data_IF_687486211437
#
_entry.id   IF_687486211437
#
_cell.length_a   1.000
_cell.length_b   1.000
_cell.length_c   1.000
_cell.angle_alpha   90.00
_cell.angle_beta   90.00
_cell.angle_gamma   90.00
#
_symmetry.space_group_name_H-M   'P 1'
#
loop_
_entity.id
_entity.type
_entity.pdbx_description
1 polymer ?
#
# COMPACT_ATOMS: atom_id res chain seq x y z
N UNK A 1 -11.39 -49.09 32.70
CA UNK A 1 -10.33 -48.37 31.21
C UNK A 1 -10.92 -47.50 30.72
N UNK A 2 -10.09 -46.39 30.38
CA UNK A 2 -10.48 -45.36 30.21
C UNK A 2 -10.96 -45.10 28.82
N UNK A 3 -12.16 -44.55 28.52
CA UNK A 3 -12.01 -44.13 27.03
C UNK A 3 -11.10 -43.18 26.72
N UNK A 4 -10.27 -43.69 25.37
CA UNK A 4 -9.60 -42.51 25.03
C UNK A 4 -10.50 -42.10 24.26
N UNK A 5 -10.81 -41.07 24.99
CA UNK A 5 -11.64 -39.95 23.56
C UNK A 5 -10.10 -39.11 22.79
N UNK A 6 -10.04 -39.43 21.61
CA UNK A 6 -9.37 -39.05 21.00
C UNK A 6 -9.45 -37.78 20.73
N UNK A 7 -9.11 -36.77 21.26
CA UNK A 7 -9.23 -34.82 21.35
C UNK A 7 -8.30 -35.33 20.17
N UNK A 8 -8.70 -35.21 18.88
CA UNK A 8 -8.03 -34.65 17.96
C UNK A 8 -8.09 -33.16 18.00
N UNK A 9 -7.12 -32.60 17.76
CA UNK A 9 -6.95 -31.14 18.23
C UNK A 9 -7.96 -30.28 17.78
N UNK A 10 -8.79 -29.79 18.38
CA UNK A 10 -9.76 -28.68 16.90
C UNK A 10 -9.72 -28.31 15.78
N UNK A 11 -8.44 -28.23 15.68
CA UNK A 11 -8.15 -27.71 14.59
C UNK A 11 -7.42 -28.40 13.05
N UNK A 12 -7.27 -29.61 14.00
CA UNK A 12 -6.43 -30.86 12.78
C UNK A 12 -7.42 -30.87 11.65
N UNK A 13 -6.55 -30.65 10.27
CA UNK A 13 -7.15 -30.77 8.96
C UNK A 13 -7.72 -31.89 8.71
N UNK A 14 -7.35 -33.25 9.65
CA UNK A 14 -7.99 -34.56 9.66
C UNK A 14 -9.44 -34.62 10.13
N UNK A 15 -9.67 -33.58 10.97
CA UNK A 15 -11.46 -33.30 11.22
C UNK A 15 -12.17 -32.92 10.10
N UNK A 16 -13.23 -33.98 10.43
CA UNK A 16 -14.33 -33.36 9.30
C UNK A 16 -15.11 -32.13 8.95
N UNK A 17 -14.27 -31.56 7.61
CA UNK A 17 -14.93 -29.97 7.02
C UNK A 17 -13.54 -28.95 7.77
N UNK A 18 -12.75 -29.53 8.42
CA UNK A 18 -11.92 -28.87 9.09
C UNK A 18 -10.16 -28.06 7.91
N UNK A 19 -10.87 -29.19 6.80
CA UNK A 19 -9.91 -28.57 5.63
C UNK A 19 -9.89 -27.46 4.98
N UNK A 20 -11.31 -26.46 4.87
CA UNK A 20 -11.76 -25.35 4.51
C UNK A 20 -10.77 -24.15 4.55
N UNK A 21 -9.67 -24.23 6.01
CA UNK A 21 -8.79 -23.05 5.85
C UNK A 21 -7.69 -23.21 5.29
N UNK A 22 -7.52 -24.45 4.94
CA UNK A 22 -6.27 -25.08 3.98
C UNK A 22 -6.33 -24.45 2.60
N UNK A 23 -7.58 -24.77 2.10
CA UNK A 23 -8.54 -24.34 1.03
C UNK A 23 -8.29 -22.79 0.89
N UNK A 24 -8.58 -22.20 1.61
CA UNK A 24 -9.04 -20.87 1.72
C UNK A 24 -7.63 -20.38 1.11
N UNK A 25 -6.62 -20.67 2.16
CA UNK A 25 -5.28 -20.21 2.21
C UNK A 25 -4.51 -19.91 0.75
N UNK A 26 -4.93 -20.68 -0.46
CA UNK A 26 -4.96 -20.58 -1.89
C UNK A 26 -5.60 -19.02 -2.07
N UNK A 27 -6.76 -19.07 -1.68
CA UNK A 27 -7.65 -17.84 -2.49
C UNK A 27 -6.74 -16.57 -1.95
N UNK A 28 -6.44 -16.62 -0.78
CA UNK A 28 -5.62 -16.05 0.21
C UNK A 28 -4.00 -15.36 -0.43
N UNK A 29 -3.86 -16.47 -0.89
CA UNK A 29 -2.22 -16.67 -1.61
C UNK A 29 -2.70 -15.26 -2.73
N UNK A 30 -3.51 -15.89 -3.87
CA UNK A 30 -4.22 -14.61 -4.83
C UNK A 30 -4.29 -13.31 -4.46
N UNK A 31 -5.21 -12.86 -3.75
CA UNK A 31 -5.68 -11.72 -2.70
C UNK A 31 -3.92 -11.20 -2.39
N UNK A 32 -2.66 -11.75 -1.73
CA UNK A 32 -2.03 -11.52 -1.14
C UNK A 32 -1.00 -10.65 -2.28
N UNK A 33 -0.73 -11.67 -3.60
CA UNK A 33 -0.28 -11.14 -5.02
C UNK A 33 -0.65 -9.71 -5.09
N UNK A 34 -1.96 -9.70 -5.17
CA UNK A 34 -2.67 -7.84 -5.59
C UNK A 34 -2.01 -6.91 -4.24
N UNK A 35 -2.21 -7.66 -3.19
CA UNK A 35 -1.84 -6.08 -2.02
C UNK A 35 0.02 -6.14 -2.26
N UNK A 36 0.66 -7.12 -2.67
CA UNK A 36 2.06 -6.92 -2.69
C UNK A 36 2.27 -6.04 -4.30
N UNK A 37 1.85 -5.89 -4.97
CA UNK A 37 1.67 -5.26 -6.38
C UNK A 37 1.09 -4.10 -6.04
N UNK A 38 0.09 -3.61 -5.44
CA UNK A 38 -0.52 -2.55 -4.50
C UNK A 38 0.74 -2.03 -3.90
N UNK A 39 1.33 -2.58 -3.04
CA UNK A 39 2.40 -1.54 -1.91
C UNK A 39 3.84 -1.33 -2.69
N UNK A 40 4.03 -2.43 -3.99
CA UNK A 40 5.59 -1.84 -4.88
C UNK A 40 4.68 -0.72 -5.36
N UNK A 41 3.49 -0.63 -6.41
CA UNK A 41 2.91 0.74 -6.96
C UNK A 41 3.07 1.84 -6.02
N UNK A 42 2.62 1.83 -4.84
CA UNK A 42 2.70 2.83 -3.87
C UNK A 42 3.95 3.57 -3.54
N UNK A 43 4.95 2.50 -3.66
CA UNK A 43 6.11 3.06 -3.14
C UNK A 43 6.64 3.53 -4.64
N UNK A 44 6.68 3.14 -6.16
CA UNK A 44 7.05 3.51 -6.93
C UNK A 44 6.33 5.45 -7.08
N UNK A 45 4.96 5.37 -6.78
CA UNK A 45 4.44 7.08 -6.85
C UNK A 45 5.79 7.65 -5.27
N UNK A 46 5.52 7.41 -4.62
CA UNK A 46 6.88 8.13 -3.66
C UNK A 46 7.78 8.21 -4.52
N UNK A 47 8.36 7.42 -4.97
CA UNK A 47 9.86 7.64 -5.58
C UNK A 47 9.76 8.43 -6.72
N UNK A 48 9.12 8.54 -7.92
CA UNK A 48 8.95 9.30 -8.38
C UNK A 48 8.04 10.83 -8.32
N UNK A 49 7.29 10.79 -7.09
CA UNK A 49 6.96 12.47 -6.77
C UNK A 49 8.53 13.06 -5.65
N UNK A 50 9.13 12.45 -5.25
CA UNK A 50 10.58 12.60 -4.44
C UNK A 50 11.42 13.14 -5.69
N UNK A 51 11.34 12.43 -6.99
CA UNK A 51 12.26 12.74 -7.94
C UNK A 51 11.67 14.14 -8.82
N UNK A 52 10.74 14.28 -8.85
CA UNK A 52 9.93 15.40 -9.48
C UNK A 52 10.09 16.54 -8.62
N UNK A 53 10.15 16.24 -7.16
CA UNK A 53 10.12 17.45 -6.65
C UNK A 53 11.57 17.97 -6.19
N UNK A 54 12.58 17.41 -6.83
CA UNK A 54 14.07 17.72 -6.79
C UNK A 54 14.77 18.13 -7.71
N UNK A 55 13.92 17.94 -8.78
CA UNK A 55 13.82 18.06 -10.10
C UNK A 55 13.35 19.68 -10.37
N UNK A 56 12.40 19.87 -9.61
CA UNK A 56 11.89 21.61 -10.01
C UNK A 56 12.50 22.22 -8.93
N UNK A 57 12.94 21.62 -8.12
CA UNK A 57 13.80 22.85 -6.50
C UNK A 57 15.13 22.58 -7.34
N UNK A 58 15.79 21.75 -8.11
CA UNK A 58 17.34 22.17 -9.06
C UNK A 58 16.91 23.18 -9.45
N UNK A 59 15.62 23.36 -11.18
CA UNK A 59 15.52 24.10 -12.15
C UNK A 59 15.59 25.17 -11.55
N UNK A 60 14.47 25.59 -10.29
CA UNK A 60 14.42 26.92 -9.98
C UNK A 60 15.36 27.26 -9.43
N UNK A 61 16.26 26.91 -8.50
CA UNK A 61 17.40 27.58 -7.96
C UNK A 61 18.95 27.71 -8.93
N UNK A 62 18.90 26.69 -9.46
CA UNK A 62 19.96 27.27 -10.91
C UNK A 62 19.32 28.63 -11.25
N UNK A 63 18.32 28.17 -11.65
CA UNK A 63 17.98 29.78 -12.48
C UNK A 63 17.69 31.08 -11.57
N UNK A 64 18.03 31.10 -10.48
CA UNK A 64 18.50 32.25 -9.45
C UNK A 64 20.18 32.39 -9.14
N UNK A 65 20.70 31.70 -9.01
CA UNK A 65 21.81 31.41 -8.74
C UNK A 65 22.59 32.29 -10.48
N UNK A 66 22.14 31.68 -11.52
CA UNK A 66 22.74 31.67 -12.53
C UNK A 66 22.34 33.55 -13.03
N UNK A 67 21.26 33.98 -12.42
CA UNK A 67 21.14 35.60 -12.74
C UNK A 67 22.29 36.18 -11.87
N UNK A 68 22.88 35.90 -10.94
CA UNK A 68 23.92 36.34 -9.92
C UNK A 68 22.97 37.33 -8.51
N UNK A 69 23.85 37.53 -7.44
CA UNK A 69 25.00 38.51 -8.03
C UNK A 69 26.27 37.63 -7.36
N UNK A 70 26.03 36.43 -7.17
CA UNK A 70 27.17 35.13 -6.50
C UNK A 70 27.79 34.89 -8.35
N UNK A 71 28.99 35.04 -7.98
CA UNK A 71 30.41 34.63 -8.81
C UNK A 71 31.49 33.82 -8.59
N UNK A 72 32.41 33.88 -9.77
CA UNK A 72 33.54 32.82 -10.09
C UNK A 72 33.30 31.06 -9.07
N UNK A 73 34.17 30.58 -8.61
CA UNK A 73 34.37 29.39 -8.46
C UNK A 73 33.18 29.04 -7.10
N UNK A 74 33.16 29.67 -5.96
CA UNK A 74 32.01 29.53 -5.41
C UNK A 74 30.58 29.00 -5.95
N UNK A 75 29.80 30.16 -7.05
CA UNK A 75 29.25 30.43 -7.91
C UNK A 75 29.05 28.90 -8.79
N UNK A 76 30.19 28.28 -9.38
CA UNK A 76 30.00 26.92 -9.95
C UNK A 76 30.11 25.62 -8.26
N UNK A 77 30.63 25.94 -7.98
CA UNK A 77 30.15 25.13 -6.31
C UNK A 77 28.68 24.90 -5.99
N UNK A 78 27.80 26.16 -6.05
CA UNK A 78 26.38 26.31 -5.97
C UNK A 78 25.94 25.44 -6.98
N UNK A 79 26.28 25.58 -8.14
CA UNK A 79 25.42 24.68 -9.71
C UNK A 79 25.69 23.56 -9.35
N UNK A 80 26.93 23.12 -8.91
CA UNK A 80 27.24 21.74 -9.00
C UNK A 80 26.17 21.00 -7.34
N UNK A 81 25.88 21.44 -6.35
CA UNK A 81 24.36 21.49 -5.67
C UNK A 81 22.93 20.93 -6.39
N UNK A 82 22.62 21.83 -7.18
CA UNK A 82 21.80 21.85 -8.31
C UNK A 82 21.81 20.33 -9.62
N UNK A 83 23.22 20.12 -10.08
CA UNK A 83 24.02 19.41 -10.55
C UNK A 83 23.68 17.82 -9.52
N UNK A 84 23.85 17.53 -8.69
CA UNK A 84 23.96 16.47 -7.56
C UNK A 84 22.52 16.66 -7.80
N UNK A 85 21.32 17.24 -7.38
CA UNK A 85 20.32 16.70 -7.01
C UNK A 85 19.29 16.45 -8.06
N UNK A 86 20.45 17.03 -9.41
CA UNK A 86 18.99 16.67 -10.80
C UNK A 86 19.52 14.92 -11.03
N UNK A 87 20.86 14.49 -10.97
CA UNK A 87 21.57 13.44 -11.07
C UNK A 87 20.87 12.37 -10.09
N UNK A 88 20.54 12.67 -8.92
CA UNK A 88 20.09 11.94 -7.35
C UNK A 88 18.36 12.23 -8.01
N UNK A 89 17.92 12.69 -8.65
CA UNK A 89 16.32 12.84 -8.74
C UNK A 89 16.41 11.80 -10.42
N UNK A 90 17.55 11.70 -11.41
CA UNK A 90 17.45 10.12 -11.77
C UNK A 90 17.49 9.36 -11.61
N UNK A 91 18.18 8.81 -10.20
CA UNK A 91 18.32 7.46 -9.69
C UNK A 91 16.78 7.15 -9.14
N UNK A 92 16.41 7.89 -8.52
CA UNK A 92 15.07 7.75 -8.24
C UNK A 92 13.91 7.38 -9.07
N UNK A 93 13.78 7.99 -10.39
CA UNK A 93 13.31 7.71 -11.52
C UNK A 93 13.36 6.51 -11.87
N UNK A 94 15.07 6.05 -12.14
CA UNK A 94 15.49 4.36 -12.56
C UNK A 94 15.15 3.33 -11.15
N UNK A 95 15.07 3.78 -9.61
CA UNK A 95 14.26 3.23 -9.22
C UNK A 95 12.38 2.68 -9.08
N UNK A 96 12.10 3.75 -9.52
CA UNK A 96 10.89 3.71 -9.72
C UNK A 96 10.40 3.38 -11.33
N UNK A 97 11.12 3.11 -12.31
CA UNK A 97 11.17 2.30 -13.24
C UNK A 97 10.89 0.56 -12.95
N UNK A 98 12.48 0.33 -11.91
CA UNK A 98 12.72 -0.77 -11.74
C UNK A 98 11.69 -1.09 -11.12
N UNK A 99 11.03 -0.79 -9.91
CA UNK A 99 9.65 -1.22 -9.15
C UNK A 99 8.30 -1.36 -9.98
N UNK A 100 8.75 -0.48 -11.12
CA UNK A 100 6.97 -1.03 -11.72
C UNK A 100 7.38 -2.27 -12.87
N UNK A 101 8.55 -1.81 -13.69
CA UNK A 101 8.75 -2.62 -15.22
C UNK A 101 9.46 -4.11 -14.51
N UNK A 102 9.79 -4.36 -13.43
CA UNK A 102 10.26 -5.65 -13.27
C UNK A 102 9.70 -5.86 -11.95
N UNK A 103 9.82 -5.85 -11.03
CA UNK A 103 9.26 -6.11 -9.40
C UNK A 103 7.88 -6.22 -9.58
N UNK A 104 6.60 -5.42 -9.90
CA UNK A 104 5.36 -5.74 -10.43
C UNK A 104 5.17 -6.47 -11.33
N UNK A 105 5.69 -6.76 -12.81
CA UNK A 105 5.54 -7.25 -13.77
C UNK A 105 5.96 -8.56 -12.93
N UNK A 106 7.01 -9.15 -12.67
CA UNK A 106 7.33 -10.10 -12.26
C UNK A 106 6.27 -10.84 -11.74
N UNK A 107 5.93 -10.00 -10.42
CA UNK A 107 4.23 -10.59 -9.46
C UNK A 107 3.30 -11.16 -9.78
N UNK A 108 3.48 -10.26 -10.94
CA UNK A 108 1.66 -10.11 -12.11
C UNK A 108 1.89 -11.27 -13.00
N UNK A 109 2.70 -11.98 -13.67
CA UNK A 109 3.00 -12.51 -14.13
C UNK A 109 3.17 -13.89 -13.23
N UNK A 110 3.82 -14.15 -12.37
CA UNK A 110 3.71 -14.69 -11.36
C UNK A 110 2.31 -15.19 -11.33
N UNK A 111 1.69 -14.59 -10.46
CA UNK A 111 0.10 -14.90 -10.31
C UNK A 111 -0.46 -15.16 -11.13
N UNK A 112 -0.55 -15.01 -12.71
CA UNK A 112 -1.41 -15.48 -13.55
C UNK A 112 -0.85 -16.58 -14.10
N UNK A 113 0.49 -17.28 -13.86
CA UNK A 113 1.20 -18.67 -14.08
C UNK A 113 0.92 -19.42 -12.99
N UNK A 114 0.51 -19.02 -11.61
CA UNK A 114 0.09 -19.72 -10.95
C UNK A 114 -1.19 -20.23 -10.40
N UNK A 115 -2.00 -19.06 -10.72
CA UNK A 115 -3.70 -19.17 -10.48
C UNK A 115 -4.41 -19.16 -11.69
N UNK A 116 -5.49 -20.02 -12.29
CA UNK A 116 -5.82 -20.29 -12.92
C UNK A 116 -7.91 -19.94 -12.77
N UNK A 117 -7.96 -18.42 -13.13
CA UNK A 117 -9.59 -18.66 -12.81
C UNK A 117 -10.37 -19.43 -13.81
N UNK A 118 -11.68 -19.59 -13.40
CA UNK A 118 -12.70 -20.60 -13.80
C UNK A 118 -13.84 -19.44 -14.17
N UNK A 119 -14.36 -20.18 -15.49
CA UNK A 119 -15.68 -20.27 -15.99
C UNK A 119 -16.62 -19.42 -15.39
N UNK A 120 -16.85 -20.10 -14.02
CA UNK A 120 -17.81 -20.46 -12.64
C UNK A 120 -17.43 -19.48 -11.37
N UNK A 121 -16.59 -18.80 -11.12
CA UNK A 121 -15.66 -18.13 -10.33
C UNK A 121 -14.64 -19.01 -9.75
N UNK A 122 -14.04 -18.54 -8.88
CA UNK A 122 -12.93 -19.15 -8.38
C UNK A 122 -11.53 -19.67 -9.01
N UNK A 123 -10.55 -20.18 -7.98
CA UNK A 123 -9.45 -20.67 -9.28
C UNK A 123 -9.45 -22.15 -9.07
N UNK A 124 -8.80 -22.68 -10.41
CA UNK A 124 -9.08 -24.43 -10.48
C UNK A 124 -7.75 -24.85 -9.23
N UNK A 125 -6.96 -24.20 -8.93
CA UNK A 125 -5.80 -24.91 -8.16
C UNK A 125 -7.14 -24.81 -6.73
N UNK A 126 -7.91 -24.27 -5.98
CA UNK A 126 -8.69 -24.07 -4.83
C UNK A 126 -9.68 -25.11 -5.15
N UNK A 127 -10.53 -25.42 -6.63
CA UNK A 127 -10.97 -25.98 -6.40
C UNK A 127 -10.61 -27.81 -6.56
N UNK A 128 -9.54 -28.02 -7.00
CA UNK A 128 -8.95 -29.17 -7.40
C UNK A 128 -8.16 -29.72 -5.96
N UNK A 129 -7.75 -28.54 -5.26
CA UNK A 129 -7.18 -28.88 -3.09
C UNK A 129 -8.96 -28.92 -2.83
N UNK A 130 -10.18 -28.43 -2.86
CA UNK A 130 -11.53 -28.67 -2.24
C UNK A 130 -11.61 -30.20 -2.29
N UNK A 131 -11.70 -30.62 -3.75
CA UNK A 131 -12.35 -31.91 -4.12
C UNK A 131 -11.19 -32.93 -3.80
N UNK A 132 -10.23 -32.87 -3.89
CA UNK A 132 -9.27 -33.96 -3.32
C UNK A 132 -9.21 -34.21 -1.43
N UNK A 133 -9.97 -33.24 -0.79
CA UNK A 133 -10.20 -33.57 0.26
C UNK A 133 -11.75 -34.11 0.81
N UNK A 134 -12.34 -33.49 -0.32
CA UNK A 134 -14.17 -34.22 -0.20
C UNK A 134 -14.00 -35.67 -0.08
N UNK A 135 -13.16 -35.86 -1.53
CA UNK A 135 -12.62 -37.36 -1.96
C UNK A 135 -11.65 -38.22 -0.93
N UNK A 136 -11.04 -37.85 -0.30
CA UNK A 136 -10.34 -38.61 0.89
C UNK A 136 -11.55 -38.56 2.10
N UNK A 137 -11.49 -37.79 2.33
CA UNK A 137 -12.80 -37.83 3.10
C UNK A 137 -14.48 -38.20 3.21
N UNK A 138 -15.06 -38.42 2.37
CA UNK A 138 -16.23 -39.14 1.51
C UNK A 138 -16.27 -40.57 2.50
N UNK A 139 -15.72 -41.49 2.15
CA UNK A 139 -15.39 -42.80 3.04
C UNK A 139 -15.49 -43.13 3.86
N UNK A 140 -14.05 -42.20 4.65
CA UNK A 140 -14.17 -41.96 6.69
C UNK A 140 -15.25 -41.23 7.07
N UNK A 141 -15.94 -40.49 6.27
CA UNK A 141 -17.13 -39.44 7.14
C UNK A 141 -18.40 -40.72 7.16
N UNK A 142 -18.25 -41.11 5.72
CA UNK A 142 -20.11 -42.47 5.54
C UNK A 142 -19.34 -43.21 7.37
N UNK A 143 -18.23 -44.06 7.64
CA UNK A 143 -17.92 -44.94 8.77
C UNK A 143 -18.81 -44.15 9.77
N UNK A 144 -18.26 -43.07 10.13
CA UNK A 144 -18.09 -42.44 11.10
C UNK A 144 -19.52 -42.21 11.31
N UNK A 145 -20.41 -41.61 10.31
CA UNK A 145 -22.11 -41.31 10.27
C UNK A 145 -22.48 -42.82 10.66
N UNK A 146 -22.55 -44.03 10.40
CA UNK A 146 -22.54 -45.30 10.59
C UNK A 146 -22.61 -45.65 12.73
N UNK A 147 -21.14 -45.46 12.66
CA UNK A 147 -20.68 -45.48 14.46
C UNK A 147 -21.70 -44.42 14.88
N UNK A 148 -22.00 -43.33 14.78
CA UNK A 148 -22.91 -42.55 15.31
C UNK A 148 -24.51 -43.13 15.23
N UNK A 149 -25.00 -43.15 14.70
CA UNK A 149 -26.27 -44.23 14.48
C UNK A 149 -26.31 -44.93 15.12
N UNK A 150 -25.16 -46.23 15.46
CA UNK A 150 -25.05 -47.20 16.06
C UNK A 150 -24.61 -46.88 17.76
N UNK A 151 -24.30 -46.24 18.22
CA UNK A 151 -24.01 -45.16 19.50
C UNK A 151 -25.19 -45.13 19.85
N UNK A 152 -26.04 -44.23 19.25
CA UNK A 152 -27.54 -43.64 19.42
C UNK A 152 -28.39 -44.32 19.94
N UNK A 153 -28.64 -45.59 18.87
CA UNK A 153 -29.08 -46.90 18.79
C UNK A 153 -28.73 -47.76 20.42
N UNK A 154 -27.53 -47.62 20.68
CA UNK A 154 -27.21 -48.67 21.83
C UNK A 154 -27.39 -47.81 23.18
N UNK A 155 -27.54 -46.42 23.27
CA UNK A 155 -27.47 -45.45 23.89
C UNK A 155 -29.37 -45.55 24.77
N UNK A 156 -29.96 -45.84 23.53
CA UNK A 156 -31.76 -46.22 23.40
C UNK A 156 -31.97 -46.97 23.82
N UNK A 157 -31.42 -48.09 23.19
CA UNK A 157 -31.92 -49.22 24.41
C UNK A 157 -31.57 -49.25 25.36
N UNK A 158 -30.26 -48.89 26.05
CA UNK A 158 -29.75 -49.12 27.55
C UNK A 158 -30.97 -48.05 28.19
N UNK A 159 -31.27 -47.42 27.79
CA UNK A 159 -32.24 -45.81 28.77
C UNK A 159 -33.50 -46.68 28.26
N UNK A 160 -34.02 -47.69 27.48
CA UNK A 160 -34.73 -48.73 27.81
C UNK A 160 -35.42 -49.52 28.42
N UNK A 161 -34.17 -50.12 28.31
CA UNK A 161 -33.86 -51.38 29.41
C UNK A 161 -33.82 -50.59 30.95
N UNK A 162 -33.02 -49.87 31.56
CA UNK A 162 -33.28 -48.87 32.53
C UNK A 162 -34.31 -48.77 33.04
N UNK A 163 -35.48 -48.14 32.41
CA UNK A 163 -37.27 -48.39 32.68
C UNK A 163 -37.42 -48.95 32.79
N UNK A 164 -37.93 -50.42 31.84
CA UNK A 164 -38.19 -51.80 31.73
C UNK A 164 -37.95 -52.21 33.37
N UNK A 165 -36.39 -52.63 33.56
CA UNK A 165 -36.16 -52.79 35.03
C UNK A 165 -36.44 -51.64 36.26
N UNK A 166 -36.74 -50.93 36.07
CA UNK A 166 -37.26 -49.87 37.26
C UNK A 166 -38.61 -50.09 37.58
N UNK A 167 -39.45 -50.65 36.08
CA UNK A 167 -40.82 -50.64 36.25
C UNK A 167 -41.35 -51.92 36.90
N UNK A 168 -40.39 -53.20 36.41
CA UNK A 168 -40.46 -54.52 36.68
C UNK A 168 -40.23 -54.20 38.90
N UNK A 169 -38.99 -53.44 39.12
CA UNK A 169 -38.52 -53.19 40.33
C UNK A 169 -39.21 -52.68 41.09
N UNK A 170 -40.32 -51.85 40.49
CA UNK A 170 -41.16 -51.08 41.25
C UNK A 170 -42.98 -51.81 41.66
N UNK A 171 -42.83 -52.89 40.05
CA UNK A 171 -44.11 -53.67 40.41
C UNK A 171 -44.27 -55.03 41.95
N UNK A 172 -42.84 -55.14 42.18
CA UNK A 172 -42.25 -55.62 43.51
C UNK A 172 -42.15 -55.15 44.91
N UNK A 173 -42.83 -53.71 44.66
CA UNK A 173 -42.68 -53.48 46.02
C UNK A 173 -44.09 -53.36 46.61
N UNK A 174 -44.31 -52.29 48.06
CA UNK A 174 -45.42 -52.59 49.04
C UNK A 174 -46.70 -53.45 48.69
N UNK A 175 -47.52 -52.89 47.46
CA UNK A 175 -48.36 -53.91 46.68
C UNK A 175 -48.10 -54.66 45.68
N UNK A 176 -47.60 -55.79 45.45
CA UNK A 176 -47.57 -56.47 44.54
C UNK A 176 -48.66 -56.83 43.42
N UNK A 177 -47.96 -56.86 41.87
CA UNK A 177 -48.62 -56.41 40.96
C UNK A 177 -49.43 -58.05 40.83
N UNK A 178 -50.20 -58.58 39.83
CA UNK A 178 -50.56 -59.79 39.53
C UNK A 178 -49.37 -60.52 39.54
N UNK A 179 -49.43 -61.89 39.35
CA UNK A 179 -48.07 -62.81 38.56
C UNK A 179 -48.45 -62.59 37.18
N UNK A 180 -49.32 -62.68 36.69
CA UNK A 180 -49.11 -62.60 34.86
C UNK A 180 -48.55 -61.41 34.41
N UNK A 181 -48.96 -60.21 35.38
CA UNK A 181 -48.05 -59.12 35.16
C UNK A 181 -46.88 -58.75 35.57
N UNK A 182 -46.56 -59.23 36.12
CA UNK A 182 -44.77 -59.62 36.62
C UNK A 182 -44.10 -60.42 35.60
N UNK A 183 -44.38 -61.41 35.57
CA UNK A 183 -44.16 -62.51 34.46
C UNK A 183 -43.97 -61.40 33.22
N UNK A 184 -45.54 -60.78 32.60
CA UNK A 184 -44.93 -59.75 31.33
C UNK A 184 -43.94 -58.42 31.50
N UNK A 185 -43.71 -58.06 32.84
CA UNK A 185 -42.60 -57.50 32.68
C UNK A 185 -41.31 -57.56 33.00
N UNK A 186 -40.98 -59.04 33.28
CA UNK A 186 -39.80 -59.67 33.30
C UNK A 186 -39.54 -60.15 31.91
N UNK A 187 -40.25 -60.82 31.45
CA UNK A 187 -40.11 -60.55 29.83
C UNK A 187 -40.04 -59.64 29.02
N UNK A 188 -40.24 -58.79 29.52
CA UNK A 188 -40.20 -57.07 28.54
C UNK A 188 -38.38 -56.75 28.92
N UNK A 189 -38.31 -57.20 30.41
CA UNK A 189 -36.77 -56.77 30.83
C UNK A 189 -35.79 -57.96 29.60
N UNK A 190 -36.05 -58.85 29.82
CA UNK A 190 -35.43 -59.88 29.61
C UNK A 190 -35.06 -59.52 27.60
N UNK A 191 -36.55 -59.31 27.15
CA UNK A 191 -36.20 -58.54 25.90
C UNK A 191 -35.45 -57.16 25.57
N UNK A 192 -35.80 -56.13 26.38
CA UNK A 192 -34.80 -55.07 26.45
C UNK A 192 -33.06 -55.79 26.42
N UNK A 193 -32.75 -56.30 27.32
CA UNK A 193 -31.26 -56.90 27.76
C UNK A 193 -31.03 -57.23 26.82
N UNK A 194 -31.70 -58.39 25.92
CA UNK A 194 -31.03 -58.69 24.22
C UNK A 194 -31.41 -57.84 23.28
N UNK A 195 -31.70 -56.92 23.40
CA UNK A 195 -31.98 -55.30 22.78
C UNK A 195 -30.35 -54.35 22.54
N UNK A 196 -30.48 -54.08 23.78
CA UNK A 196 -28.80 -54.03 24.23
C UNK A 196 -28.04 -54.67 23.70
N UNK A 197 -27.88 -55.77 23.99
CA UNK A 197 -27.08 -56.79 23.43
C UNK A 197 -26.40 -56.95 21.92
N UNK A 198 -27.58 -56.77 21.16
CA UNK A 198 -27.39 -56.91 19.70
C UNK A 198 -27.26 -55.24 19.33
N UNK A 199 -27.62 -53.95 19.88
CA UNK A 199 -26.92 -52.75 20.20
C UNK A 199 -25.56 -52.28 20.14
N UNK A 200 -24.95 -53.25 20.99
CA UNK A 200 -23.81 -53.45 21.69
C UNK A 200 -22.72 -53.78 20.29
N UNK A 201 -23.42 -55.03 19.81
CA UNK A 201 -22.74 -55.77 19.19
C UNK A 201 -22.30 -54.86 17.49
N UNK A 202 -23.17 -54.27 17.07
CA UNK A 202 -23.64 -53.22 16.17
C UNK A 202 -22.76 -52.80 16.67
N UNK A 203 -23.06 -51.88 17.19
CA UNK A 203 -21.93 -50.47 18.08
C UNK A 203 -20.27 -50.58 17.74
N UNK A 204 -20.01 -51.56 18.56
CA UNK A 204 -18.95 -52.81 18.15
C UNK A 204 -18.09 -52.58 17.26
N UNK A 205 -18.64 -53.38 16.12
CA UNK A 205 -18.70 -53.44 15.03
C UNK A 205 -18.42 -52.50 13.77
N UNK A 206 -19.43 -51.06 14.31
CA UNK A 206 -19.24 -50.13 13.48
C UNK A 206 -17.94 -49.38 13.95
N UNK A 207 -17.33 -49.43 14.73
CA UNK A 207 -16.15 -49.34 16.03
C UNK A 207 -14.77 -50.00 15.23
N UNK A 208 -15.24 -51.26 15.28
CA UNK A 208 -14.26 -51.57 14.08
C UNK A 208 -13.69 -51.31 12.75
N UNK A 209 -14.97 -51.48 12.32
CA UNK A 209 -14.96 -51.33 10.58
C UNK A 209 -14.11 -49.41 10.64
N UNK A 210 -14.76 -48.77 11.34
CA UNK A 210 -14.26 -47.32 11.41
C UNK A 210 -12.59 -47.38 11.74
N UNK A 211 -12.27 -47.73 12.79
CA UNK A 211 -10.84 -48.13 12.82
C UNK A 211 -10.03 -48.72 12.07
N UNK A 212 -10.40 -49.66 11.38
CA UNK A 212 -9.43 -50.23 10.48
C UNK A 212 -9.53 -49.50 8.85
N UNK A 213 -10.64 -48.56 8.58
CA UNK A 213 -10.43 -47.35 7.54
C UNK A 213 -9.62 -46.24 7.72
N UNK A 214 -9.37 -45.68 9.21
CA UNK A 214 -8.63 -44.37 9.68
C UNK A 214 -7.19 -44.46 9.03
N UNK A 215 -6.32 -44.99 9.12
CA UNK A 215 -4.68 -45.04 8.87
C UNK A 215 -5.21 -44.85 7.02
N UNK A 216 -5.78 -45.55 6.50
CA UNK A 216 -5.85 -45.00 4.97
C UNK A 216 -6.59 -43.33 5.01
N UNK A 217 -8.03 -43.39 5.58
CA UNK A 217 -8.36 -41.81 5.82
C UNK A 217 -6.69 -40.95 5.92
N UNK A 218 -6.35 -41.17 6.94
CA UNK A 218 -5.19 -40.18 8.04
C UNK A 218 -4.20 -39.93 6.37
N UNK A 219 -3.52 -41.27 5.78
CA UNK A 219 -2.75 -40.87 4.65
C UNK A 219 -3.29 -40.14 3.31
N UNK A 220 -4.48 -40.14 3.14
CA UNK A 220 -5.30 -39.92 1.86
C UNK A 220 -5.29 -37.99 2.34
N UNK A 221 -5.82 -37.78 3.84
CA UNK A 221 -5.60 -36.30 4.00
C UNK A 221 -4.64 -35.37 3.66
N UNK A 222 -3.54 -36.57 4.54
CA UNK A 222 -2.15 -35.87 4.52
C UNK A 222 -1.69 -35.42 2.94
N UNK A 223 -1.68 -36.37 2.06
CA UNK A 223 -1.46 -36.51 1.04
C UNK A 223 -2.19 -34.86 0.24
N UNK A 224 -3.12 -34.78 0.44
CA UNK A 224 -4.08 -33.45 -0.23
C UNK A 224 -3.33 -32.64 0.70
N UNK A 225 -3.21 -32.54 1.96
CA UNK A 225 -2.21 -31.28 2.64
C UNK A 225 -1.02 -31.01 2.17
N UNK A 226 -0.56 -31.66 1.68
CA UNK A 226 0.97 -32.12 1.49
C UNK A 226 0.97 -31.03 -0.09
N UNK A 227 0.29 -31.37 -1.19
CA UNK A 227 0.55 -30.91 -2.48
C UNK A 227 -0.24 -29.12 -2.02
N UNK A 228 -1.62 -28.93 -1.00
CA UNK A 228 -1.60 -27.77 -0.64
C UNK A 228 -0.09 -26.63 0.27
N UNK A 229 0.64 -27.97 0.70
CA UNK A 229 1.77 -27.20 1.86
C UNK A 229 2.80 -26.95 0.46
N UNK A 230 3.19 -27.40 -0.49
CA UNK A 230 3.78 -27.36 -1.58
C UNK A 230 3.86 -26.60 -2.62
N UNK A 231 2.27 -25.92 -2.86
CA UNK A 231 1.65 -24.66 -3.63
C UNK A 231 2.46 -23.34 -2.74
N UNK A 232 2.25 -23.40 -1.27
CA UNK A 232 2.27 -22.33 -0.93
C UNK A 232 3.66 -21.91 -0.55
N UNK A 233 4.51 -23.52 -0.54
CA UNK A 233 6.17 -22.93 -0.38
C UNK A 233 6.35 -22.69 -1.64
N UNK A 234 5.67 -22.52 -2.98
CA UNK A 234 6.64 -22.18 -3.77
C UNK A 234 6.19 -20.63 -4.15
N UNK A 235 4.89 -20.09 -3.52
CA UNK A 235 4.76 -18.87 -3.26
C UNK A 235 5.20 -18.11 -2.13
N UNK A 236 5.60 -18.32 -0.64
CA UNK A 236 6.51 -18.14 -0.01
C UNK A 236 7.89 -17.89 -0.56
N UNK A 237 8.59 -18.52 -1.54
CA UNK A 237 9.99 -18.72 -1.64
C UNK A 237 9.75 -17.45 -3.32
N UNK A 238 8.96 -17.66 -3.98
CA UNK A 238 8.79 -16.11 -5.13
C UNK A 238 8.54 -14.93 -3.89
N UNK A 239 7.69 -14.66 -2.93
CA UNK A 239 7.43 -13.44 -2.56
C UNK A 239 8.55 -12.62 -1.87
N UNK A 240 9.90 -14.41 -1.29
CA UNK A 240 11.05 -13.67 -1.05
C UNK A 240 11.74 -13.23 -1.96
N UNK A 241 12.01 -13.81 -2.90
CA UNK A 241 12.92 -13.37 -4.08
C UNK A 241 12.46 -11.95 -4.43
N UNK A 242 11.40 -11.91 -4.70
CA UNK A 242 10.74 -10.12 -4.77
C UNK A 242 11.32 -9.46 -3.80
N UNK A 243 11.31 -9.72 -2.90
CA UNK A 243 11.51 -8.80 -1.55
C UNK A 243 12.89 -8.38 -1.78
N UNK A 244 13.63 -9.23 -2.18
CA UNK A 244 15.03 -9.26 -2.46
C UNK A 244 15.48 -8.42 -4.06
N UNK A 245 14.54 -8.57 -4.94
CA UNK A 245 15.21 -7.73 -5.91
C UNK A 245 14.35 -6.13 -5.51
N UNK A 246 13.23 -6.27 -5.18
CA UNK A 246 12.79 -4.73 -4.53
C UNK A 246 14.16 -4.10 -3.19
N UNK A 247 14.62 -4.84 -2.71
CA UNK A 247 15.43 -4.12 -1.66
C UNK A 247 16.35 -3.79 -2.41
N UNK A 248 17.22 -4.39 -3.57
CA UNK A 248 18.57 -4.21 -4.41
C UNK A 248 17.81 -2.97 -5.23
N UNK A 249 16.65 -2.74 -5.82
CA UNK A 249 16.73 -1.36 -6.27
C UNK A 249 16.33 -0.62 -5.72
N UNK A 250 15.88 -0.47 -4.31
CA UNK A 250 15.78 0.47 -3.24
C UNK A 250 17.14 1.02 -2.30
N UNK A 251 18.23 -0.14 -2.80
CA UNK A 251 19.49 0.71 -2.36
C UNK A 251 20.20 1.60 -3.21
N UNK A 252 20.36 2.50 -3.25
CA UNK A 252 20.97 3.43 -3.72
C UNK A 252 22.70 3.33 -2.97
N UNK A 253 23.09 3.05 -2.15
CA UNK A 253 24.07 3.10 -1.53
C UNK A 253 25.21 2.03 -2.11
N UNK A 254 24.61 0.89 -2.94
CA UNK A 254 25.12 -0.21 -4.06
C UNK A 254 25.49 0.64 -5.39
N UNK A 255 24.76 1.38 -5.41
CA UNK A 255 24.93 1.92 -7.24
C UNK A 255 26.08 3.19 -7.05
N UNK A 256 26.75 2.83 -7.98
CA UNK A 256 28.35 3.30 -8.21
C UNK A 256 27.92 5.10 -8.68
N UNK A 257 26.81 5.02 -9.20
CA UNK A 257 26.38 6.19 -10.29
C UNK A 257 26.28 6.99 -8.60
N UNK A 258 25.66 6.61 -7.50
CA UNK A 258 25.46 7.44 -6.66
C UNK A 258 26.60 7.98 -5.62
N UNK A 259 27.48 7.21 -5.58
CA UNK A 259 28.58 7.70 -4.90
C UNK A 259 29.86 8.34 -5.51
N UNK A 260 29.62 8.02 -6.99
CA UNK A 260 30.12 9.32 -8.18
C UNK A 260 29.73 10.55 -7.70
N UNK A 261 28.65 10.87 -7.97
CA UNK A 261 27.78 11.98 -7.86
C UNK A 261 28.52 12.66 -6.49
N UNK A 262 28.30 12.35 -5.28
CA UNK A 262 28.90 13.03 -4.40
C UNK A 262 30.49 13.23 -4.19
N UNK A 263 31.38 12.34 -4.46
CA UNK A 263 32.47 12.72 -5.24
C UNK A 263 32.82 13.58 -5.99
N UNK A 264 31.95 13.80 -7.08
CA UNK A 264 32.01 15.03 -7.63
C UNK A 264 32.06 16.25 -6.72
N UNK A 265 30.46 16.37 -6.22
CA UNK A 265 30.39 17.61 -5.63
C UNK A 265 31.50 17.93 -4.27
N UNK A 266 32.23 16.89 -3.80
CA UNK A 266 32.93 17.19 -2.91
C UNK A 266 34.17 18.03 -3.51
N UNK A 267 34.63 17.65 -5.15
CA UNK A 267 35.87 18.02 -5.58
C UNK A 267 35.61 19.45 -6.15
N UNK A 268 34.38 19.58 -6.53
CA UNK A 268 33.65 20.93 -7.19
C UNK A 268 33.92 21.70 -5.95
N UNK A 269 33.08 21.91 -4.51
CA UNK A 269 32.98 22.60 -3.70
C UNK A 269 34.44 22.87 -3.11
N UNK A 270 35.60 21.93 -3.25
CA UNK A 270 37.23 21.64 -2.55
C UNK A 270 37.78 22.82 -3.22
N UNK A 271 36.86 22.54 -4.56
CA UNK A 271 38.10 22.76 -5.48
C UNK A 271 37.96 24.79 -5.61
N UNK A 272 36.79 25.38 -4.90
CA UNK A 272 36.62 26.54 -4.18
C UNK A 272 37.27 27.68 -3.70
N UNK A 273 37.36 28.89 -4.38
CA UNK A 273 38.94 29.66 -3.91
C UNK A 273 38.78 30.84 -4.16
N UNK A 274 37.88 31.54 -2.88
CA UNK A 274 37.92 32.78 -2.51
C UNK A 274 38.73 33.99 -3.18
N UNK A 275 40.39 33.47 -2.85
CA UNK A 275 41.50 34.33 -3.38
C UNK A 275 41.82 34.36 -5.00
N UNK A 276 40.76 33.31 -6.06
CA UNK A 276 40.61 33.87 -7.34
C UNK A 276 39.29 34.37 -7.68
N UNK A 277 38.34 34.13 -6.68
CA UNK A 277 36.83 34.91 -6.94
C UNK A 277 37.20 36.46 -7.00
N UNK A 278 38.24 36.70 -5.31
CA UNK A 278 38.13 38.28 -5.48
C UNK A 278 39.03 38.75 -6.40
N UNK A 279 40.39 37.94 -6.94
CA UNK A 279 41.23 38.23 -7.94
C UNK A 279 39.86 38.54 -9.13
N UNK A 280 39.19 37.52 -9.33
CA UNK A 280 38.48 38.00 -10.99
C UNK A 280 37.93 39.33 -10.52
N UNK A 281 37.20 39.34 -9.26
CA UNK A 281 36.25 40.91 -8.67
C UNK A 281 37.17 41.99 -9.30
N UNK A 282 38.27 41.92 -8.66
CA UNK A 282 39.42 43.53 -8.52
C UNK A 282 39.69 43.60 -9.87
N UNK A 283 39.96 42.64 -10.84
CA UNK A 283 40.53 42.77 -11.88
C UNK A 283 39.19 43.22 -12.92
N UNK A 284 37.67 42.95 -12.86
CA UNK A 284 36.75 42.99 -13.59
C UNK A 284 35.68 44.36 -13.30
N UNK A 285 36.09 44.60 -11.96
CA UNK A 285 35.31 45.70 -11.01
C UNK A 285 36.15 47.08 -9.95
N UNK A 286 37.43 46.72 -9.89
CA UNK A 286 38.27 47.36 -8.99
C UNK A 286 38.96 48.03 -9.79
N UNK A 287 39.82 49.02 -8.73
CA UNK A 287 41.05 50.46 -9.55
C UNK A 287 41.87 50.22 -10.67
N UNK A 288 41.85 48.31 -10.95
CA UNK A 288 42.86 48.04 -11.66
C UNK A 288 42.17 47.81 -13.08
N UNK A 289 41.13 48.29 -13.52
CA UNK A 289 40.21 47.85 -14.40
C UNK A 289 40.82 49.41 -15.62
N UNK A 290 40.76 49.08 -16.36
CA UNK A 290 41.36 49.67 -17.64
C UNK A 290 40.47 51.29 -17.81
N UNK A 291 40.53 52.38 -17.76
CA UNK A 291 39.68 53.49 -17.66
C UNK A 291 40.33 54.12 -18.72
N UNK A 292 39.56 54.38 -19.99
CA UNK A 292 38.98 55.90 -20.73
C UNK A 292 39.34 57.04 -19.90
N UNK A 293 40.54 57.55 -19.53
CA UNK A 293 40.57 58.92 -19.31
C UNK A 293 40.40 59.67 -20.48
N UNK A 294 39.14 60.48 -19.96
CA UNK A 294 38.80 61.89 -20.83
C UNK A 294 40.48 62.28 -21.11
N UNK A 295 40.80 62.91 -22.54
CA UNK A 295 41.54 63.35 -23.20
C UNK A 295 41.00 64.26 -24.08
N UNK A 296 41.81 65.09 -24.28
CA UNK A 296 41.45 66.52 -24.88
C UNK A 296 41.43 66.19 -26.50
N UNK A 297 39.93 66.74 -26.62
CA UNK A 297 39.07 66.77 -27.40
C UNK A 297 39.13 67.91 -28.83
N UNK A 298 39.88 68.00 -29.89
CA UNK A 298 39.63 69.73 -30.26
C UNK A 298 38.19 69.47 -31.10
N UNK A 299 37.83 70.91 -30.92
CA UNK A 299 36.60 71.62 -31.20
C UNK A 299 36.15 70.91 -32.63
N UNK A 300 35.56 70.32 -32.99
CA UNK A 300 34.33 69.81 -33.68
C UNK A 300 33.17 70.33 -33.88
N UNK A 301 32.91 71.22 -35.02
CA UNK A 301 31.38 71.56 -34.82
C UNK A 301 30.26 71.10 -35.45
N UNK A 302 30.25 69.89 -35.68
CA UNK A 302 29.79 68.38 -36.36
C UNK A 302 29.56 67.98 -34.93
N UNK A 303 30.25 67.97 -33.90
CA UNK A 303 29.87 67.08 -32.70
C UNK A 303 28.99 67.81 -31.71
N UNK A 304 28.48 69.51 -31.58
CA UNK A 304 28.26 70.41 -31.03
C UNK A 304 26.58 69.92 -30.93
N UNK A 305 26.21 68.90 -32.30
CA UNK A 305 24.88 68.43 -32.23
C UNK A 305 24.65 67.48 -31.78
N UNK A 306 25.84 66.46 -31.26
CA UNK A 306 25.43 65.41 -30.66
C UNK A 306 25.26 65.79 -29.17
N UNK A 307 25.92 66.81 -28.70
CA UNK A 307 25.96 67.30 -27.33
C UNK A 307 25.02 67.69 -26.73
N UNK A 308 24.42 68.42 -27.61
CA UNK A 308 23.18 69.57 -27.66
C UNK A 308 22.06 68.40 -27.48
N UNK A 309 22.01 66.71 -28.00
CA UNK A 309 21.02 66.33 -27.82
C UNK A 309 21.04 65.30 -26.14
N UNK A 310 22.02 65.32 -25.91
CA UNK A 310 22.21 64.32 -24.67
C UNK A 310 21.96 65.28 -23.19
N UNK A 311 21.74 66.64 -23.32
CA UNK A 311 21.51 67.71 -22.20
C UNK A 311 19.52 67.62 -21.93
N UNK A 312 19.24 66.72 -22.72
CA UNK A 312 18.30 66.73 -22.31
C UNK A 312 16.79 65.22 -21.57
N UNK A 313 18.24 64.19 -21.35
CA UNK A 313 17.52 63.26 -20.84
C UNK A 313 17.39 63.92 -19.08
N UNK A 314 16.29 63.96 -18.66
CA UNK A 314 15.59 64.73 -17.25
C UNK A 314 17.13 63.76 -16.24
N UNK A 315 17.41 64.50 -15.01
CA UNK A 315 18.03 63.95 -13.83
C UNK A 315 17.07 63.52 -13.55
N UNK A 316 17.11 62.32 -13.28
CA UNK A 316 16.44 61.30 -12.04
C UNK A 316 17.99 61.11 -11.21
N UNK A 317 17.05 60.94 -9.86
CA UNK A 317 18.40 60.96 -9.04
C UNK A 317 18.68 59.73 -8.59
N UNK A 318 19.88 59.43 -8.30
CA UNK A 318 20.73 57.98 -8.34
C UNK A 318 20.19 57.02 -9.26
N UNK A 319 21.87 56.73 -9.71
CA UNK A 319 21.78 55.24 -10.53
C UNK A 319 23.01 55.51 -11.40
N UNK A 320 23.87 55.03 -11.02
CA UNK A 320 25.14 55.23 -11.79
C UNK A 320 24.93 54.03 -13.09
N UNK A 321 24.95 54.69 -15.06
CA UNK A 321 24.97 53.87 -15.86
C UNK A 321 25.69 53.06 -16.60
N UNK A 322 25.82 52.00 -16.79
CA UNK A 322 26.56 51.51 -17.04
C UNK A 322 26.51 51.78 -18.50
N UNK A 323 27.42 52.25 -19.21
CA UNK A 323 27.79 52.12 -20.68
C UNK A 323 28.21 51.08 -21.02
N UNK A 324 27.57 50.35 -22.18
CA UNK A 324 28.18 48.85 -22.62
C UNK A 324 29.50 49.34 -23.27
N UNK A 325 30.65 48.53 -23.07
CA UNK A 325 31.84 49.10 -23.91
C UNK A 325 31.96 47.16 -24.45
N UNK A 326 31.43 47.16 -25.72
CA UNK A 326 31.92 46.15 -26.66
C UNK A 326 33.53 45.92 -26.67
N UNK A 327 34.19 44.59 -26.84
CA UNK A 327 35.01 44.32 -27.53
C UNK A 327 35.10 44.38 -28.56
N UNK A 328 36.53 45.16 -29.46
CA UNK A 328 36.33 44.95 -30.76
C UNK A 328 37.20 43.61 -31.10
N UNK A 329 36.82 42.62 -31.88
CA UNK A 329 37.30 41.63 -32.63
C UNK A 329 36.75 41.01 -33.07
N UNK A 330 36.22 41.42 -34.52
CA UNK A 330 36.27 40.56 -36.01
C UNK A 330 35.51 39.42 -35.76
N UNK A 331 34.11 38.71 -36.54
CA UNK A 331 33.78 39.04 -38.17
C UNK A 331 32.64 38.32 -38.42
N UNK A 332 31.81 38.82 -38.90
CA UNK A 332 30.85 38.40 -40.09
C UNK A 332 29.64 37.73 -39.63
N UNK A 333 28.64 38.70 -39.97
CA UNK A 333 27.02 38.94 -40.11
C UNK A 333 26.49 37.77 -41.45
N UNK A 334 25.27 38.12 -41.32
CA UNK A 334 23.68 38.08 -41.15
C UNK A 334 22.92 36.73 -41.57
N UNK A 335 21.69 37.45 -41.80
CA UNK A 335 20.72 38.14 -41.03
C UNK A 335 19.40 37.64 -41.13
N UNK A 336 18.20 38.44 -39.88
CA UNK A 336 16.85 38.28 -39.93
C UNK A 336 15.84 37.84 -39.52
N UNK A 337 15.33 38.38 -38.59
CA UNK A 337 13.53 38.00 -38.57
C UNK A 337 13.00 38.28 -37.23
N UNK A 338 12.87 39.11 -36.91
CA UNK A 338 11.55 40.25 -36.92
C UNK A 338 10.68 39.74 -35.78
N UNK A 339 10.02 40.54 -35.20
CA UNK A 339 8.79 40.38 -34.43
C UNK A 339 8.58 40.12 -32.78
N UNK A 340 8.15 40.29 -31.93
CA UNK A 340 7.25 41.26 -31.52
C UNK A 340 7.49 41.13 -30.32
N UNK A 341 6.98 42.61 -29.04
CA UNK A 341 7.07 43.04 -28.28
C UNK A 341 5.69 42.40 -27.37
N UNK A 342 6.20 42.57 -26.39
CA UNK A 342 4.76 43.25 -24.93
C UNK A 342 5.66 43.04 -23.78
N UNK A 343 5.67 44.12 -23.12
CA UNK A 343 5.21 44.36 -21.65
C UNK A 343 4.99 44.10 -20.74
N UNK A 344 6.09 44.30 -19.74
CA UNK A 344 5.96 44.37 -18.48
C UNK A 344 5.19 44.10 -17.24
N UNK A 345 5.08 43.65 -16.06
CA UNK A 345 4.76 43.74 -15.11
C UNK A 345 6.07 43.72 -13.58
N UNK A 346 6.04 45.24 -13.23
CA UNK A 346 7.48 44.95 -11.60
C UNK A 346 6.02 44.79 -10.49
N UNK A 347 6.69 43.91 -9.82
CA UNK A 347 6.63 44.33 -8.67
C UNK A 347 7.33 43.68 -7.64
N UNK A 348 8.58 44.64 -6.75
CA UNK A 348 9.33 44.14 -5.51
C UNK A 348 8.55 43.57 -4.66
N UNK A 349 8.94 42.68 -3.63
CA UNK A 349 8.69 42.24 -2.19
C UNK A 349 10.09 41.47 -1.78
N UNK A 350 10.92 42.36 -0.82
CA UNK A 350 11.59 41.82 -0.25
C UNK A 350 11.36 40.60 0.86
N UNK A 351 12.17 39.89 0.92
CA UNK A 351 12.43 38.99 2.23
C UNK A 351 13.63 39.39 2.95
N UNK A 352 13.05 39.58 4.19
CA UNK A 352 14.58 39.23 5.57
C UNK A 352 14.02 38.23 6.11
N UNK A 353 14.66 37.18 6.00
CA UNK A 353 14.98 36.26 7.01
C UNK A 353 15.37 36.32 8.29
N UNK A 354 14.55 36.67 9.32
CA UNK A 354 15.39 36.59 10.71
C UNK A 354 14.90 35.02 11.42
N UNK A 355 16.03 34.23 11.61
CA UNK A 355 16.03 32.91 12.39
C UNK A 355 16.01 33.43 13.99
N UNK A 356 15.42 32.93 14.49
CA UNK A 356 14.95 32.69 16.03
C UNK A 356 14.60 31.68 16.65
N UNK A 357 14.63 30.92 17.40
CA UNK A 357 14.41 29.93 18.24
C UNK A 357 13.91 30.49 19.73
N UNK A 358 12.97 29.52 20.04
CA UNK A 358 12.72 29.10 21.09
C UNK A 358 11.04 28.64 21.18
N UNK A 359 11.07 27.59 22.14
CA UNK A 359 9.59 26.90 22.49
C UNK A 359 8.68 27.28 23.09
N UNK A 360 7.34 26.25 22.99
CA UNK A 360 6.20 26.61 23.26
C UNK A 360 5.73 26.80 24.78
N UNK A 361 4.42 26.68 25.21
CA UNK A 361 2.77 26.37 24.21
C UNK A 361 1.58 27.24 24.66
N UNK A 362 0.71 26.74 23.82
CA UNK A 362 -0.68 26.84 24.66
C UNK A 362 -1.74 27.41 24.04
N UNK A 363 -2.69 27.23 23.53
CA UNK A 363 -4.02 27.83 23.46
C UNK A 363 -5.14 28.82 22.66
N UNK A 364 -5.56 28.30 21.66
CA UNK A 364 -7.15 28.70 21.14
C UNK A 364 -7.16 29.84 20.52
N UNK A 365 -7.91 29.69 19.00
CA UNK A 365 -8.90 30.50 18.34
C UNK A 365 -8.76 31.02 17.42
N UNK A 366 -9.57 30.41 16.25
CA UNK A 366 -10.53 31.22 15.21
C UNK A 366 -9.81 32.04 13.97
N UNK A 367 -10.13 31.05 12.81
CA UNK A 367 -10.50 31.84 11.83
C UNK A 367 -9.85 32.33 10.59
N UNK A 368 -9.97 31.53 9.65
CA UNK A 368 -9.65 32.09 8.05
C UNK A 368 -8.69 32.25 7.39
N UNK A 369 -8.94 31.53 6.37
CA UNK A 369 -8.28 31.42 4.71
C UNK A 369 -7.04 31.55 4.14
N UNK A 370 -6.40 30.88 3.81
CA UNK A 370 -5.64 30.71 2.57
C UNK A 370 -4.95 30.05 2.11
N UNK A 371 -5.25 29.32 1.00
CA UNK A 371 -4.68 28.30 0.25
C UNK A 371 -3.12 28.24 -0.09
N UNK A 372 -2.50 27.29 0.71
CA UNK A 372 -1.04 26.53 0.39
C UNK A 372 -1.16 25.46 -0.15
N UNK A 373 -0.88 25.39 -1.19
CA UNK A 373 -1.23 23.80 -2.34
C UNK A 373 -0.15 23.31 -1.44
N UNK A 374 -0.34 22.20 -0.46
CA UNK A 374 0.46 21.30 0.14
C UNK A 374 0.34 19.96 -0.94
N UNK A 375 1.57 19.71 -1.28
CA UNK A 375 1.30 18.67 -2.87
C UNK A 375 1.00 16.95 -1.89
N UNK A 376 0.45 16.85 -1.08
CA UNK A 376 0.53 15.64 -0.61
C UNK A 376 -0.83 15.30 0.32
N UNK A 377 -1.92 16.55 -0.14
CA UNK A 377 -3.42 16.59 -0.45
C UNK A 377 -3.26 15.59 -1.58
N UNK A 378 -3.85 14.58 -1.76
CA UNK A 378 -4.77 13.47 -2.66
C UNK A 378 -5.71 14.31 -3.02
N UNK A 379 -5.43 14.57 -4.17
CA UNK A 379 -7.17 15.79 -4.59
C UNK A 379 -8.75 15.33 -4.51
N UNK A 380 -8.88 15.45 -3.11
CA UNK A 380 -9.64 15.23 -2.23
C UNK A 380 -10.92 16.14 -3.03
N UNK A 381 -11.06 16.27 -4.21
CA UNK A 381 -12.05 17.43 -4.72
C UNK A 381 -12.48 16.26 -6.17
N UNK A 382 -12.63 15.12 -5.75
CA UNK A 382 -13.39 14.47 -7.07
C UNK A 382 -13.91 13.03 -6.56
N UNK A 383 -15.20 13.38 -5.57
CA UNK A 383 -16.30 12.27 -5.19
C UNK A 383 -17.56 12.87 -5.54
N UNK A 384 -18.50 12.36 -5.54
CA UNK A 384 -19.62 12.16 -5.64
C UNK A 384 -20.37 12.84 -4.76
N UNK A 385 -20.95 13.47 -4.75
CA UNK A 385 -21.81 14.20 -3.51
C UNK A 385 -23.07 12.71 -3.77
N UNK A 386 -23.86 12.32 -2.35
CA UNK A 386 -24.55 11.22 -1.83
C UNK A 386 -25.03 11.69 -0.44
N UNK A 387 -26.42 11.06 0.02
CA UNK A 387 -26.78 11.51 0.55
C UNK A 387 -27.56 10.38 1.25
N UNK A 388 -27.71 10.17 2.77
CA UNK A 388 -28.02 8.68 3.64
C UNK A 388 -29.77 8.35 2.92
N UNK A 389 -30.12 7.18 2.76
CA UNK A 389 -31.42 7.00 2.82
C UNK A 389 -31.47 6.53 4.40
N UNK A 390 -30.82 5.65 4.71
CA UNK A 390 -30.87 5.07 6.07
C UNK A 390 -30.12 5.56 7.02
N UNK A 391 -30.11 4.85 8.47
CA UNK A 391 -29.30 5.47 9.44
C UNK A 391 -28.32 3.79 9.59
N UNK A 392 -27.34 4.01 9.57
CA UNK A 392 -26.01 2.97 9.93
C UNK A 392 -25.29 3.31 10.42
N UNK A 393 -25.09 1.88 11.16
CA UNK A 393 -23.95 2.07 12.35
C UNK A 393 -22.83 1.34 12.02
N UNK A 394 -21.40 1.51 11.62
CA UNK A 394 -20.59 0.79 11.44
C UNK A 394 -20.23 -0.17 12.65
N UNK A 395 -20.09 -1.23 12.07
CA UNK A 395 -19.58 -2.24 12.94
C UNK A 395 -18.20 -2.20 13.36
N UNK A 396 -17.27 -2.32 12.84
CA UNK A 396 -15.88 -2.37 12.65
C UNK A 396 -15.14 -0.89 12.56
N UNK A 397 -13.90 -1.29 12.27
CA UNK A 397 -13.09 0.70 13.03
C UNK A 397 -12.93 1.04 11.65
N UNK A 398 -13.25 0.61 10.83
CA UNK A 398 -13.14 1.35 8.95
C UNK A 398 -14.50 1.67 8.49
N UNK A 399 -15.33 1.54 9.45
CA UNK A 399 -16.84 1.88 8.73
C UNK A 399 -17.42 3.27 9.04
N UNK A 400 -17.75 3.82 8.25
CA UNK A 400 -18.63 5.21 8.42
C UNK A 400 -19.53 4.82 9.25
N UNK A 401 -20.25 5.52 10.16
CA UNK A 401 -21.77 5.84 10.80
C UNK A 401 -22.40 7.27 10.57
N UNK A 402 -23.60 7.20 9.97
CA UNK A 402 -24.20 8.31 9.36
C UNK A 402 -25.95 8.02 9.93
N UNK A 403 -26.41 9.19 10.03
CA UNK A 403 -28.05 9.06 9.96
C UNK A 403 -29.13 9.16 8.63
N UNK A 404 -30.10 8.96 8.27
CA UNK A 404 -30.65 9.59 6.98
C UNK A 404 -30.86 10.40 6.81
N UNK A 405 -30.28 11.00 5.56
CA UNK A 405 -30.40 12.70 5.98
C UNK A 405 -29.11 13.12 5.30
N UNK A 406 -27.90 12.79 6.21
CA UNK A 406 -26.80 12.74 6.06
C UNK A 406 -25.73 12.96 4.65
N UNK A 407 -25.14 14.05 4.54
CA UNK A 407 -24.49 14.19 2.62
C UNK A 407 -23.57 13.84 3.25
N UNK A 408 -22.51 13.02 2.38
CA UNK A 408 -21.56 12.50 2.21
C UNK A 408 -20.88 12.34 1.19
N UNK A 409 -19.62 12.19 0.90
CA UNK A 409 -18.82 12.56 -0.57
C UNK A 409 -18.23 10.84 -0.44
N UNK A 410 -18.85 9.68 -1.99
CA UNK A 410 -18.66 9.09 -2.55
C UNK A 410 -16.81 9.47 -2.66
N UNK A 411 -16.08 8.59 -2.34
CA UNK A 411 -14.70 8.86 -2.72
C UNK A 411 -14.48 7.42 -3.84
N UNK A 412 -14.73 6.13 -4.00
CA UNK A 412 -14.52 5.24 -4.66
C UNK A 412 -16.34 4.59 -4.85
N UNK A 413 -15.93 4.21 -6.30
CA UNK A 413 -17.31 2.73 -6.52
C UNK A 413 -17.41 1.61 -5.97
N UNK A 414 -18.87 1.16 -5.85
CA UNK A 414 -18.58 0.12 -4.81
C UNK A 414 -18.19 -1.38 -5.13
N UNK A 415 -17.53 -1.96 -4.30
CA UNK A 415 -16.81 -3.52 -4.50
C UNK A 415 -17.53 -4.31 -4.73
N UNK A 416 -17.14 -5.56 -4.61
CA UNK A 416 -17.90 -6.86 -5.40
C UNK A 416 -18.76 -7.39 -4.21
N UNK A 417 -18.55 -6.57 -2.88
CA UNK A 417 -19.48 -6.91 -1.64
C UNK A 417 -20.28 -6.07 -1.82
N UNK A 418 -20.65 -5.01 -2.50
CA UNK A 418 -21.46 -4.29 -2.11
C UNK A 418 -20.73 -2.65 -1.24
N UNK A 419 -19.75 -2.74 -1.05
CA UNK A 419 -19.52 -1.11 0.26
C UNK A 419 -18.83 -0.04 -0.65
N UNK A 420 -19.13 0.88 -0.51
CA UNK A 420 -18.06 2.40 -1.32
C UNK A 420 -17.53 2.76 -0.18
N UNK A 421 -16.35 3.32 -0.54
CA UNK A 421 -15.60 4.06 0.42
C UNK A 421 -16.33 6.02 0.32
N UNK A 422 -16.13 6.41 1.15
CA UNK A 422 -16.58 7.69 1.27
C UNK A 422 -15.86 8.69 2.42
N UNK A 423 -16.07 9.91 2.64
CA UNK A 423 -16.04 10.33 3.18
C UNK A 423 -17.39 11.37 4.15
N UNK A 424 -17.15 11.97 5.23
CA UNK A 424 -18.50 12.56 5.84
C UNK A 424 -17.67 14.23 6.06
N UNK A 425 -18.61 15.13 6.11
CA UNK A 425 -19.06 16.30 5.97
C UNK A 425 -17.16 16.76 6.94
N UNK A 426 -17.40 15.75 8.46
CA UNK A 426 -16.34 15.94 9.43
C UNK A 426 -15.38 15.89 9.35
N UNK A 427 -14.65 14.92 8.15
CA UNK A 427 -13.52 14.61 7.62
C UNK A 427 -13.41 12.93 7.39
N UNK A 428 -14.20 12.25 8.86
CA UNK A 428 -14.14 11.06 9.05
C UNK A 428 -13.91 10.34 7.16
N UNK A 429 -12.84 8.95 7.37
CA UNK A 429 -13.05 8.01 5.99
C UNK A 429 -13.15 7.01 6.24
N UNK A 430 -14.22 6.42 5.51
CA UNK A 430 -14.39 4.96 6.01
C UNK A 430 -15.37 4.56 5.05
N UNK A 431 -15.73 3.05 5.22
CA UNK A 431 -16.74 1.87 4.57
C UNK A 431 -18.32 2.53 4.57
N UNK A 432 -19.21 1.97 3.53
CA UNK A 432 -20.31 2.57 3.91
C UNK A 432 -20.88 1.36 3.06
N UNK A 433 -22.38 0.72 3.15
CA UNK A 433 -23.25 -0.17 1.87
C UNK A 433 -23.49 0.96 1.27
N UNK A 434 -23.34 0.60 0.01
CA UNK A 434 -23.50 1.27 -1.10
C UNK A 434 -25.04 1.26 -1.46
N UNK A 435 -26.08 0.86 -1.35
CA UNK A 435 -27.46 0.86 -1.19
C UNK A 435 -28.31 1.41 0.08
N UNK A 436 -27.34 1.86 0.72
CA UNK A 436 -27.47 3.24 2.05
C UNK A 436 -27.97 4.61 1.46
N UNK A 437 -27.34 4.92 0.31
CA UNK A 437 -27.28 6.53 -0.19
C UNK A 437 -27.66 6.28 -1.65
N UNK A 438 -28.11 7.56 -2.27
CA UNK A 438 -28.64 8.27 -3.74
C UNK A 438 -27.81 9.14 -3.74
N UNK A 439 -27.02 9.20 -5.34
CA UNK A 439 -26.45 10.61 -5.55
C UNK A 439 -27.35 11.86 -5.21
N UNK A 440 -26.67 13.04 -4.94
CA UNK A 440 -27.35 14.34 -5.01
C UNK A 440 -26.79 15.16 -6.13
#
# INVERSE_FOLDING_TARGET
>A
MGFCEFYLLPHSVSQVGNYKRTVKRIDDGHRLCNDLMNCIHERAKIEKAYAQQLTDWSKRWRQLVEKGPQYGTVERGWITVMTETEKVSELHQEVKNNLLNEDLEKVKNWQKDSYHKQIMGGFKETKEAEEGFKKAQKPWAKKLKELETAKKAYHMACKEEKLASTREANSKGETPAPAEQQKKLQEKVEKCKNDVQKAKEKYEKALDELGKCTPQYMENMEAVFEQCQQFEEKRLSFVREVLLDVKRHLNLTENQSYATIYRDLERTITSASAQEDLKWFSNNHGPGMHMNWPQFEEYNPDLTHAISKKEKVKKNHDGVTLTHVTPAGDHATPPTGDRGSVSSYDKNQGYSAEWSDEDQPAAQQAAETNGGNNPFEEDVSKGVRVRALYDYEGQEQDELSFRAGDELTKLEDEDDQGWCKGRLDSGQLGLYPANYVEPI
#
